data_IF_773625092824
#
_entry.id   IF_773625092824
#
_cell.length_a   1.000
_cell.length_b   1.000
_cell.length_c   1.000
_cell.angle_alpha   90.00
_cell.angle_beta   90.00
_cell.angle_gamma   90.00
#
_symmetry.space_group_name_H-M   'P 1'
#
loop_
_entity.id
_entity.type
_entity.pdbx_description
1 polymer ?
#
# COMPACT_ATOMS: atom_id res chain seq x y z
N UNK A 1 -7.94 8.09 -12.74
CA UNK A 1 -6.86 7.75 -12.40
C UNK A 1 -7.45 6.55 -11.36
N UNK A 2 -6.34 5.29 -11.40
CA UNK A 2 -6.65 4.00 -10.89
C UNK A 2 -5.85 4.55 -9.61
N UNK A 3 -6.64 4.00 -8.47
CA UNK A 3 -5.99 4.15 -7.16
C UNK A 3 -6.40 2.53 -5.85
N UNK A 4 -5.42 2.49 -5.34
CA UNK A 4 -5.65 0.97 -4.54
C UNK A 4 -6.14 1.68 -3.39
N UNK A 5 -7.00 0.96 -2.71
CA UNK A 5 -7.44 0.83 -0.93
C UNK A 5 -6.36 0.34 -0.45
N UNK A 6 -5.73 1.68 0.25
CA UNK A 6 -4.90 1.04 1.19
C UNK A 6 -4.94 1.59 2.84
N UNK A 7 -4.88 1.15 3.60
CA UNK A 7 -4.84 2.06 5.17
C UNK A 7 -3.60 3.03 5.07
N UNK A 8 -4.56 3.88 5.71
CA UNK A 8 -4.12 5.24 5.70
C UNK A 8 -2.25 5.86 6.15
N UNK A 9 -2.50 4.80 7.53
CA UNK A 9 -0.73 4.50 7.88
C UNK A 9 -0.12 3.82 7.43
N UNK A 10 -0.38 3.09 6.17
CA UNK A 10 0.74 2.35 5.59
C UNK A 10 0.69 3.62 4.29
N UNK A 11 -0.41 4.44 3.72
CA UNK A 11 -0.14 5.61 2.71
C UNK A 11 1.29 6.36 3.54
N UNK A 12 0.94 6.89 4.79
CA UNK A 12 2.11 7.80 5.08
C UNK A 12 3.18 6.48 5.62
N UNK A 13 3.43 5.53 6.00
CA UNK A 13 4.84 4.82 5.89
C UNK A 13 5.06 4.97 4.84
N UNK A 14 4.79 4.62 3.30
CA UNK A 14 4.82 4.88 2.31
C UNK A 14 5.97 5.74 2.32
N UNK A 15 5.44 7.05 2.26
CA UNK A 15 6.42 8.72 1.85
C UNK A 15 7.29 9.09 2.93
N UNK A 16 7.69 8.69 4.22
CA UNK A 16 8.17 8.24 4.93
C UNK A 16 9.57 7.55 4.81
N UNK A 17 9.23 6.48 3.90
CA UNK A 17 9.98 5.50 3.59
C UNK A 17 10.29 4.20 4.83
N UNK A 18 9.39 4.51 5.90
CA UNK A 18 8.80 3.06 6.73
C UNK A 18 8.48 1.99 5.79
N UNK A 19 7.98 2.28 5.22
CA UNK A 19 7.66 0.97 4.41
C UNK A 19 7.81 0.84 2.88
N UNK A 20 8.69 0.00 2.62
CA UNK A 20 8.53 -0.06 0.84
C UNK A 20 7.86 -1.16 0.19
N UNK A 21 7.33 -2.12 0.74
CA UNK A 21 6.23 -3.12 0.69
C UNK A 21 5.15 -3.05 0.57
N UNK A 22 4.28 -3.35 -0.17
CA UNK A 22 2.51 -3.77 -0.17
C UNK A 22 2.58 -5.09 -0.23
N UNK A 23 1.79 -5.68 1.23
CA UNK A 23 1.32 -7.13 1.02
C UNK A 23 0.05 -7.41 1.20
N UNK A 24 -0.20 -8.00 -0.39
CA UNK A 24 -1.68 -8.13 -1.27
C UNK A 24 -1.83 -9.19 -1.61
N UNK A 25 -3.19 -9.22 -0.97
CA UNK A 25 -4.07 -10.69 -1.82
C UNK A 25 -5.09 -10.06 -2.87
N UNK A 26 -5.10 -11.15 -4.07
CA UNK A 26 -6.69 -10.57 -4.94
C UNK A 26 -7.58 -9.59 -4.03
N UNK A 27 -8.62 -8.98 -4.67
CA UNK A 27 -9.80 -8.50 -4.01
C UNK A 27 -10.79 -9.66 -3.98
N UNK A 28 -12.41 -9.33 -3.66
CA UNK A 28 -13.17 -10.43 -3.19
C UNK A 28 -13.65 -10.44 -5.04
N UNK A 29 -13.40 -9.93 -6.49
CA UNK A 29 -13.55 -10.16 -7.26
C UNK A 29 -12.06 -10.96 -7.65
N UNK A 30 -11.42 -10.91 -7.38
CA UNK A 30 -9.97 -11.04 -8.61
C UNK A 30 -9.36 -12.47 -8.25
N UNK A 31 -9.50 -13.00 -8.74
CA UNK A 31 -8.46 -14.33 -8.86
C UNK A 31 -6.95 -14.61 -8.66
N UNK A 32 -6.19 -13.80 -8.51
CA UNK A 32 -4.92 -12.87 -8.45
C UNK A 32 -4.86 -11.62 -8.20
N UNK A 33 -4.28 -11.36 -7.43
CA UNK A 33 -3.99 -9.59 -7.39
C UNK A 33 -3.07 -9.39 -8.66
N UNK A 34 -3.88 -8.76 -9.70
CA UNK A 34 -3.39 -8.44 -11.22
C UNK A 34 -2.78 -6.60 -10.49
N UNK A 35 -1.95 -6.30 -10.66
CA UNK A 35 -1.51 -4.70 -11.47
C UNK A 35 -2.14 -4.31 -12.70
N UNK A 36 -3.67 -3.67 -11.71
CA UNK A 36 -3.63 -2.92 -12.95
C UNK A 36 -2.91 -1.65 -13.88
N UNK A 37 -2.07 -0.99 -13.27
CA UNK A 37 -1.16 -0.41 -13.87
C UNK A 37 0.21 -0.53 -12.87
N UNK A 38 2.00 -0.13 -13.65
CA UNK A 38 2.74 0.04 -13.51
C UNK A 38 2.67 1.33 -11.88
N UNK A 39 1.70 2.29 -12.18
CA UNK A 39 1.97 3.68 -11.51
C UNK A 39 0.06 4.03 -11.32
N UNK A 40 -0.14 4.35 -10.44
CA UNK A 40 -1.82 4.53 -9.26
C UNK A 40 -1.56 5.28 -8.27
N UNK A 41 -2.56 5.71 -7.71
CA UNK A 41 -2.75 6.25 -6.85
C UNK A 41 -3.24 5.87 -5.20
N UNK A 42 -2.76 6.24 -4.27
CA UNK A 42 -3.62 5.34 -2.77
C UNK A 42 -4.76 5.66 -2.50
N UNK A 43 -5.91 5.36 -2.45
CA UNK A 43 -7.28 5.84 -1.40
C UNK A 43 -7.01 5.51 -0.08
N UNK A 44 -7.02 6.47 0.66
CA UNK A 44 -6.76 5.99 2.04
C UNK A 44 -8.22 5.28 2.77
N UNK A 45 -7.83 4.41 3.57
CA UNK A 45 -8.73 3.52 4.27
C UNK A 45 -8.48 3.36 5.45
N UNK A 46 -9.89 3.69 6.73
CA UNK A 46 -9.56 3.66 8.17
C UNK A 46 -10.16 2.09 8.58
N UNK A 47 -10.00 1.52 9.41
CA UNK A 47 -10.68 0.51 10.39
C UNK A 47 -10.23 0.11 11.69
N UNK A 48 -11.18 -0.25 12.86
CA UNK A 48 -10.53 -0.77 13.95
C UNK A 48 -9.66 -1.60 13.80
N UNK A 49 -9.70 -2.46 13.31
CA UNK A 49 -8.56 -3.33 13.15
C UNK A 49 -7.19 -2.58 13.19
N UNK A 50 -6.97 -1.60 12.58
CA UNK A 50 -5.76 -1.05 12.26
C UNK A 50 -4.84 -0.63 13.40
N UNK A 51 -5.01 -0.31 14.75
CA UNK A 51 -4.42 -0.11 15.62
C UNK A 51 -3.22 -1.28 16.31
N UNK A 52 -4.36 -2.73 16.36
CA UNK A 52 -3.92 -3.56 16.70
C UNK A 52 -3.30 -4.63 15.43
N UNK A 53 -2.96 -4.07 14.34
CA UNK A 53 -2.62 -4.38 13.36
C UNK A 53 -1.36 -4.13 13.40
N UNK A 54 -0.92 -2.77 13.52
CA UNK A 54 0.24 -1.70 13.43
C UNK A 54 1.08 -2.28 14.66
N UNK A 55 2.39 -2.30 13.85
CA UNK A 55 3.34 -2.57 14.66
C UNK A 55 3.83 -1.25 16.05
N UNK A 56 4.09 -1.10 17.23
CA UNK A 56 3.78 -0.03 18.21
C UNK A 56 4.94 0.83 17.82
N UNK A 57 6.13 0.74 17.47
CA UNK A 57 7.11 1.74 16.79
C UNK A 57 6.66 1.98 15.68
N UNK A 58 5.02 2.11 15.28
CA UNK A 58 4.87 2.87 13.70
C UNK A 58 3.23 3.63 14.31
N UNK A 59 2.99 3.69 15.42
CA UNK A 59 1.72 3.78 15.92
C UNK A 59 1.40 5.23 16.17
N UNK A 60 2.65 6.18 15.66
CA UNK A 60 2.49 7.41 15.18
C UNK A 60 1.87 8.09 13.86
N UNK A 61 1.98 7.01 13.01
CA UNK A 61 1.28 7.12 11.58
C UNK A 61 -0.05 6.87 11.92
N UNK A 62 -0.63 6.06 12.82
CA UNK A 62 -2.31 6.05 13.32
C UNK A 62 -3.12 7.24 12.97
N UNK A 63 -3.01 8.15 13.86
CA UNK A 63 -3.78 9.30 13.52
C UNK A 63 -3.38 10.12 13.03
N UNK A 64 -2.33 10.22 11.57
CA UNK A 64 -1.94 10.77 10.43
C UNK A 64 -3.00 10.12 9.47
N UNK A 65 -3.07 8.80 9.33
CA UNK A 65 -3.62 7.95 8.10
C UNK A 65 -5.31 8.04 8.75
N UNK A 66 -5.82 8.51 9.80
CA UNK A 66 -7.32 9.14 10.18
C UNK A 66 -7.64 10.17 9.77
N UNK A 67 -6.10 11.19 10.22
CA UNK A 67 -7.12 13.06 9.51
C UNK A 67 -7.19 12.70 7.98
N UNK A 68 -6.74 11.66 7.54
CA UNK A 68 -7.05 11.60 5.46
C UNK A 68 -8.25 11.17 5.67
N UNK A 69 -8.93 10.95 6.49
CA UNK A 69 -10.31 10.02 6.16
C UNK A 69 -11.45 10.63 7.23
N UNK A 70 -12.06 11.22 6.38
CA UNK A 70 -13.34 11.91 7.11
C UNK A 70 -14.55 11.19 6.94
N UNK A 71 -15.92 11.57 7.55
CA UNK A 71 -17.57 10.99 6.71
C UNK A 71 -17.76 11.45 5.04
N UNK A 72 -17.21 12.83 4.95
CA UNK A 72 -17.53 13.56 3.67
C UNK A 72 -16.09 13.29 2.08
N UNK A 73 -14.69 13.34 2.77
CA UNK A 73 -13.79 13.31 2.03
C UNK A 73 -12.71 12.14 2.79
N UNK A 74 -11.99 11.71 1.75
CA UNK A 74 -10.45 11.21 1.86
C UNK A 74 -9.52 11.79 1.04
N UNK A 75 -8.42 12.06 1.76
CA UNK A 75 -7.03 12.99 1.25
C UNK A 75 -6.29 11.43 0.81
N UNK A 76 -5.66 12.20 -0.65
CA UNK A 76 -5.01 11.32 -1.53
C UNK A 76 -3.78 11.92 -1.78
N UNK A 77 -3.07 11.19 -1.58
CA UNK A 77 -1.09 11.90 -1.13
C UNK A 77 -0.27 11.05 -1.96
N UNK A 78 -0.45 10.08 -2.15
CA UNK A 78 0.42 9.32 -2.54
C UNK A 78 0.77 8.47 -4.24
N UNK A 79 1.62 8.83 -5.12
CA UNK A 79 1.74 8.13 -5.90
C UNK A 79 2.60 6.86 -5.63
N UNK A 80 2.19 5.94 -6.14
CA UNK A 80 3.23 4.29 -5.80
C UNK A 80 3.46 3.92 -7.78
N UNK A 81 4.76 3.57 -7.52
CA UNK A 81 5.44 3.28 -9.26
C UNK A 81 5.65 1.77 -8.43
N UNK A 82 5.07 0.98 -9.62
CA UNK A 82 5.73 -0.57 -9.50
C UNK A 82 7.17 -1.15 -9.61
N UNK A 83 7.84 -1.25 -8.95
CA UNK A 83 9.47 -1.56 -8.64
C UNK A 83 9.45 -3.39 -9.16
N UNK A 84 9.12 -4.12 -8.14
CA UNK A 84 8.47 -5.49 -8.79
C UNK A 84 7.41 -6.20 -7.96
N UNK A 85 6.66 -7.02 -8.58
CA UNK A 85 6.11 -8.08 -8.16
C UNK A 85 6.62 -9.24 -7.51
N UNK A 86 6.37 -9.72 -6.35
CA UNK A 86 7.65 -11.57 -6.03
C UNK A 86 5.53 -12.18 -5.35
N UNK A 87 5.72 -13.24 -6.24
CA UNK A 87 4.57 -14.15 -5.49
C UNK A 87 5.29 -14.59 -4.57
N UNK A 88 4.29 -14.75 -3.33
CA UNK A 88 5.26 -15.11 -1.88
C UNK A 88 5.32 -17.03 -2.37
N UNK A 89 6.02 -17.40 -2.44
CA UNK A 89 6.53 -19.04 -2.28
C UNK A 89 6.27 -19.68 -1.28
N UNK A 90 6.96 -18.52 -0.22
CA UNK A 90 7.56 -19.47 0.94
C UNK A 90 6.79 -18.44 2.49
N UNK A 91 5.87 -18.80 2.57
CA UNK A 91 5.03 -17.89 3.30
C UNK A 91 5.23 -17.94 4.87
N UNK A 92 5.92 -19.13 5.14
CA UNK A 92 6.96 -19.23 6.08
C UNK A 92 7.69 -18.11 6.46
N UNK A 93 8.54 -17.50 5.85
CA UNK A 93 9.50 -17.00 5.87
C UNK A 93 8.95 -15.10 6.34
N UNK A 94 7.53 -14.81 5.58
CA UNK A 94 6.87 -14.24 5.59
C UNK A 94 7.60 -12.90 6.51
N UNK A 95 7.76 -13.38 7.59
CA UNK A 95 8.40 -12.32 8.50
C UNK A 95 10.02 -11.56 8.52
N UNK A 96 10.53 -12.26 7.65
CA UNK A 96 12.03 -11.79 6.72
C UNK A 96 11.28 -10.43 6.22
N UNK A 97 10.20 -9.97 6.27
CA UNK A 97 9.93 -8.95 5.31
C UNK A 97 9.24 -7.87 6.67
N UNK A 98 9.27 -8.27 7.89
CA UNK A 98 8.97 -7.06 8.83
C UNK A 98 9.47 -5.74 8.41
N UNK A 99 10.90 -5.80 8.45
CA UNK A 99 11.63 -4.56 8.41
C UNK A 99 11.39 -3.75 7.15
N UNK A 100 10.30 -4.02 6.39
CA UNK A 100 9.69 -3.40 4.94
C UNK A 100 8.54 -2.46 5.23
N UNK A 101 7.72 -3.68 6.31
CA UNK A 101 6.47 -2.77 6.57
C UNK A 101 6.01 -2.76 7.65
N UNK A 102 4.71 -1.93 8.13
CA UNK A 102 4.23 -1.46 9.46
C UNK A 102 3.87 -2.98 9.94
N UNK A 103 3.04 -3.38 9.59
CA UNK A 103 2.36 -4.48 10.07
C UNK A 103 3.03 -5.91 11.24
N UNK A 104 1.86 -5.93 12.49
CA UNK A 104 2.73 -7.21 12.82
C UNK A 104 2.69 -8.16 12.22
N UNK A 105 3.14 -9.11 12.93
CA UNK A 105 3.45 -10.67 11.74
C UNK A 105 2.06 -11.46 12.31
N UNK A 106 0.75 -11.00 13.22
CA UNK A 106 -0.06 -11.87 13.83
C UNK A 106 -0.69 -11.16 12.64
N UNK A 107 -0.50 -9.89 12.12
CA UNK A 107 -2.09 -9.18 11.13
C UNK A 107 -1.69 -9.60 10.08
N UNK A 108 -0.36 -9.60 9.88
CA UNK A 108 0.22 -10.18 8.37
C UNK A 108 -0.46 -11.75 8.09
N UNK A 109 -0.22 -12.85 9.10
CA UNK A 109 -0.58 -14.55 9.26
C UNK A 109 -1.99 -14.33 8.85
N UNK A 110 -2.79 -13.80 9.81
CA UNK A 110 -4.22 -13.90 9.59
C UNK A 110 -5.11 -12.89 8.50
N UNK A 111 -4.57 -11.52 8.53
CA UNK A 111 -5.06 -11.07 7.69
C UNK A 111 -4.75 -10.59 6.61
N UNK A 112 -3.59 -11.41 5.79
CA UNK A 112 -2.98 -11.67 4.85
C UNK A 112 -2.90 -13.24 4.14
N UNK A 113 -1.94 -14.15 4.84
CA UNK A 113 -1.60 -15.22 4.36
C UNK A 113 -2.92 -16.26 4.68
N UNK A 114 -3.45 -16.28 5.58
CA UNK A 114 -5.13 -16.97 6.00
C UNK A 114 -6.24 -16.82 5.40
N UNK A 115 -6.39 -15.09 5.03
CA UNK A 115 -7.57 -14.81 4.27
C UNK A 115 -7.33 -15.13 2.90
N UNK A 116 -8.20 -16.48 2.31
CA UNK A 116 -8.08 -16.74 1.05
C UNK A 116 -7.04 -17.44 1.17
N UNK A 117 -6.81 -18.51 1.37
CA UNK A 117 -5.80 -19.84 1.18
C UNK A 117 -5.00 -19.99 0.41
N UNK A 118 -6.19 -20.38 -0.79
CA UNK A 118 -6.42 -20.73 -2.16
C UNK A 118 -5.44 -19.65 -2.96
N UNK A 119 -5.63 -18.28 -2.47
CA UNK A 119 -4.53 -17.21 -3.89
C UNK A 119 -3.64 -17.28 -2.95
N UNK A 120 -2.17 -17.07 -3.46
CA UNK A 120 -0.68 -16.64 -3.17
C UNK A 120 -1.14 -14.78 -2.52
N UNK A 121 -0.47 -14.40 -1.70
CA UNK A 121 -0.06 -13.37 -1.50
C UNK A 121 1.24 -12.79 -2.47
N UNK A 122 0.84 -11.59 -2.65
CA UNK A 122 1.94 -10.74 -3.72
C UNK A 122 2.99 -9.91 -2.86
N UNK A 123 3.78 -10.29 -2.86
CA UNK A 123 4.78 -9.18 -2.03
C UNK A 123 5.41 -7.87 -3.04
N UNK A 124 4.86 -6.61 -3.15
CA UNK A 124 4.91 -5.79 -4.04
C UNK A 124 5.81 -4.52 -3.65
N UNK A 125 7.14 -4.45 -3.72
CA UNK A 125 8.54 -3.71 -3.74
C UNK A 125 7.96 -2.19 -4.61
N UNK A 126 7.27 -1.43 -4.14
CA UNK A 126 6.90 0.11 -4.56
C UNK A 126 7.98 1.26 -4.18
N UNK A 127 8.37 2.51 -5.44
CA UNK A 127 8.38 3.55 -4.84
C UNK A 127 7.53 4.14 -4.62
N UNK A 128 7.60 5.37 -3.56
CA UNK A 128 6.24 6.21 -3.49
C UNK A 128 6.88 7.49 -3.58
N UNK A 129 6.07 8.21 -4.61
CA UNK A 129 6.21 9.64 -4.01
C UNK A 129 5.18 10.70 -3.71
N UNK A 130 5.14 11.52 -2.71
CA UNK A 130 3.82 12.63 -2.49
C UNK A 130 3.34 12.92 -4.37
N UNK A 131 2.10 13.46 -3.44
CA UNK A 131 1.75 14.52 -4.83
C UNK A 131 2.16 15.94 -5.06
N UNK A 132 2.28 16.73 -6.03
CA UNK A 132 2.81 17.79 -5.78
C UNK A 132 1.70 18.87 -4.20
N UNK A 133 0.43 18.32 -4.30
CA UNK A 133 -0.38 19.00 -3.33
C UNK A 133 -1.12 17.73 -3.05
N UNK A 134 -1.78 17.47 -2.11
CA UNK A 134 -2.61 16.34 -1.49
C UNK A 134 -3.46 16.65 -2.24
N UNK A 135 -4.69 15.97 -2.39
CA UNK A 135 -5.80 15.84 -3.23
C UNK A 135 -7.26 15.46 -2.40
N UNK A 136 -8.27 16.59 -2.07
CA UNK A 136 -9.24 15.93 -1.70
C UNK A 136 -10.14 15.54 -2.41
N UNK A 137 -10.67 13.96 -2.10
CA UNK A 137 -11.51 13.63 -3.10
C UNK A 137 -13.19 13.26 -2.34
N UNK A 138 -14.09 13.56 -2.85
CA UNK A 138 -15.52 13.23 -2.02
C UNK A 138 -15.79 11.81 -1.70
N UNK A 139 -16.15 11.12 -0.51
CA UNK A 139 -16.15 9.84 -0.41
C UNK A 139 -17.50 9.75 -1.19
N UNK A 140 -17.63 8.83 -1.99
CA UNK A 140 -18.98 8.12 -2.96
C UNK A 140 -19.13 6.91 -2.77
N UNK A 141 -20.71 5.94 -2.60
CA UNK A 141 -20.83 5.23 -2.82
C UNK A 141 -19.59 4.04 -3.27
N UNK A 142 -19.79 4.31 -4.69
CA UNK A 142 -18.66 3.63 -5.71
C UNK A 142 -17.52 3.09 -5.09
N UNK A 143 -16.70 4.19 -4.23
CA UNK A 143 -15.57 3.65 -3.99
C UNK A 143 -15.51 3.14 -2.51
N UNK A 144 -16.86 2.46 -2.07
CA UNK A 144 -16.91 1.22 -1.34
C UNK A 144 -17.07 0.17 -0.96
N UNK A 145 -17.21 -0.91 -0.31
CA UNK A 145 -16.91 -2.29 -0.26
C UNK A 145 -15.51 -2.77 -0.68
N UNK A 146 -16.04 -4.30 -0.98
CA UNK A 146 -14.46 -4.87 -0.42
C UNK A 146 -13.62 -5.17 -1.92
N UNK A 147 -13.71 -3.74 -3.15
CA UNK A 147 -13.09 -3.89 -3.75
C UNK A 147 -11.84 -2.87 -3.69
N UNK A 148 -10.27 -3.84 -4.43
CA UNK A 148 -8.83 -3.08 -3.88
C UNK A 148 -8.71 -2.26 -4.54
N UNK A 149 -9.39 -1.97 -6.05
CA UNK A 149 -9.34 -0.47 -6.92
C UNK A 149 -10.75 0.44 -6.70
N UNK A 150 -10.09 1.25 -7.18
CA UNK A 150 -11.43 2.21 -7.54
C UNK A 150 -10.98 3.35 -8.44
N UNK A 151 -11.62 3.57 -9.92
CA UNK A 151 -11.33 4.90 -10.38
C UNK A 151 -11.50 6.33 -9.55
N UNK A 152 -10.70 7.01 -9.59
CA UNK A 152 -10.51 8.25 -9.29
C UNK A 152 -11.10 9.61 -10.10
N UNK A 153 -11.77 10.65 -10.26
CA UNK A 153 -11.84 11.59 -11.27
C UNK A 153 -10.46 12.85 -11.03
N UNK A 154 -9.30 12.12 -11.61
CA UNK A 154 -8.03 12.78 -11.36
C UNK A 154 -7.65 12.39 -12.67
N UNK A 155 -7.35 13.54 -13.08
CA UNK A 155 -6.42 13.61 -14.55
C UNK A 155 -4.89 13.07 -14.48
N UNK A 156 -5.07 12.01 -14.70
CA UNK A 156 -3.48 11.35 -15.17
C UNK A 156 -2.25 12.54 -15.26
N UNK A 157 -2.25 13.37 -15.97
CA UNK A 157 -1.35 14.23 -15.63
C UNK A 157 -0.46 14.68 -14.85
N UNK A 158 -1.12 14.80 -13.40
CA UNK A 158 -0.70 14.28 -12.14
C UNK A 158 0.51 13.73 -11.53
N UNK A 159 0.74 12.95 -12.76
CA UNK A 159 2.04 12.12 -12.37
C UNK A 159 3.16 12.28 -12.37
N UNK A 160 3.11 13.12 -13.76
CA UNK A 160 4.11 13.73 -14.89
C UNK A 160 4.20 15.75 -14.09
N UNK A 161 3.83 15.53 -12.97
CA UNK A 161 4.28 16.69 -12.34
C UNK A 161 5.58 16.86 -11.73
N UNK A 162 6.18 17.52 -11.60
CA UNK A 162 7.62 17.03 -10.60
C UNK A 162 7.45 17.62 -9.18
N UNK A 163 7.92 16.40 -8.35
CA UNK A 163 7.85 17.35 -6.98
C UNK A 163 8.67 17.47 -6.81
N UNK A 164 9.20 18.59 -5.60
CA UNK A 164 10.28 19.09 -5.26
C UNK A 164 10.92 17.99 -3.96
N UNK A 165 10.18 17.10 -3.80
CA UNK A 165 10.61 15.71 -2.70
C UNK A 165 11.09 14.58 -3.75
N UNK A 166 12.07 14.36 -3.49
CA UNK A 166 12.45 12.84 -4.01
C UNK A 166 11.60 11.65 -3.49
N UNK A 167 11.81 10.45 -4.32
CA UNK A 167 10.95 9.70 -3.97
C UNK A 167 11.78 8.89 -2.39
N UNK A 168 10.68 8.67 -1.36
CA UNK A 168 11.69 8.02 0.12
C UNK A 168 12.59 7.25 0.19
N UNK A 169 12.45 6.08 -1.04
CA UNK A 169 14.07 5.44 -1.17
C UNK A 169 14.07 5.76 -2.60
N UNK A 170 15.90 5.87 -3.26
CA UNK A 170 16.26 5.84 -3.93
C UNK A 170 16.17 4.27 -4.80
N UNK A 171 16.73 4.74 -6.19
CA UNK A 171 16.59 3.37 -7.08
C UNK A 171 17.62 2.26 -6.85
N UNK A 172 18.31 2.22 -5.84
CA UNK A 172 19.66 1.65 -5.42
C UNK A 172 19.10 1.05 -4.51
N UNK A 173 18.40 1.73 -2.97
CA UNK A 173 17.74 0.60 -2.08
C UNK A 173 16.63 0.28 -3.03
N UNK A 174 15.65 0.44 -3.75
CA UNK A 174 14.77 -0.35 -3.79
C UNK A 174 15.27 -1.64 -4.85
N UNK A 175 16.23 -1.38 -5.24
CA UNK A 175 16.43 -2.55 -6.13
C UNK A 175 17.05 -3.69 -5.31
N UNK A 176 17.64 -3.05 -3.87
CA UNK A 176 17.90 -4.22 -3.19
C UNK A 176 17.25 -4.50 -1.97
N UNK A 177 15.85 -3.65 -1.90
CA UNK A 177 14.58 -4.68 -1.28
C UNK A 177 13.97 -5.53 -1.93
N UNK A 178 14.32 -5.55 -3.46
CA UNK A 178 13.61 -6.49 -4.04
C UNK A 178 14.19 -7.78 -4.01
N UNK A 179 15.62 -7.39 -4.29
CA UNK A 179 16.33 -8.93 -4.56
C UNK A 179 16.37 -9.71 -2.73
N UNK A 180 16.20 -9.15 -2.03
CA UNK A 180 15.70 -9.07 -0.43
C UNK A 180 14.11 -9.64 -0.41
N UNK A 181 13.17 -9.06 -0.72
CA UNK A 181 12.01 -9.70 -1.01
C UNK A 181 12.08 -11.07 -1.70
N UNK A 182 12.76 -11.21 -2.83
CA UNK A 182 12.80 -12.22 -3.47
C UNK A 182 13.80 -13.57 -3.11
N UNK A 183 14.37 -13.68 -2.55
CA UNK A 183 15.69 -14.07 -1.78
C UNK A 183 14.75 -14.79 -0.38
N UNK A 184 13.67 -13.60 0.08
CA UNK A 184 12.98 -14.52 1.62
C UNK A 184 12.31 -15.29 0.95
N UNK A 185 11.06 -14.71 0.30
CA UNK A 185 9.78 -15.36 0.30
C UNK A 185 9.56 -15.99 -1.21
N UNK A 186 10.23 -15.61 -2.44
CA UNK A 186 9.96 -15.64 -3.77
C UNK A 186 10.01 -17.13 -3.98
#
# INVERSE_FOLDING_TARGET
MIALKEWGAAAHALLQGRQRVLLRKGGIHEKRFTLEDSRFLLYPTVAHSHAASTRPEHADLLPLGTADVTEGTVVVRAVLSVVEVVEVARPDRIAELAPLHIWTTESVRTNRIDFRPKHRLAAIVVSARPLPAPIEIPVRPEYGGCRSWVQLPIDPAVLDVPTAVDPAADESDLRAVAARVRAAVG
#
